data_IF_236023061442
#
_entry.id   IF_236023061442
#
_cell.length_a   1.000
_cell.length_b   1.000
_cell.length_c   1.000
_cell.angle_alpha   90.00
_cell.angle_beta   90.00
_cell.angle_gamma   90.00
#
_symmetry.space_group_name_H-M   'P 1'
#
loop_
_entity.id
_entity.type
_entity.pdbx_description
1 polymer ?
#
# COMPACT_ATOMS: atom_id res chain seq x y z
N UNK A 1 -82.30 -4.15 32.23
CA UNK A 1 -81.99 -2.83 31.76
C UNK A 1 -81.46 -2.70 30.77
N UNK A 2 -81.83 -1.98 29.93
CA UNK A 2 -81.29 -1.10 28.38
C UNK A 2 -83.01 -0.06 28.06
N UNK A 3 -82.44 0.86 27.88
CA UNK A 3 -82.79 1.76 26.80
C UNK A 3 -82.30 3.52 27.00
N UNK A 4 -81.79 3.21 25.89
CA UNK A 4 -81.60 4.55 25.00
C UNK A 4 -81.64 6.25 25.36
N UNK A 5 -80.47 6.80 25.94
CA UNK A 5 -80.71 8.29 26.02
C UNK A 5 -79.83 8.79 24.42
N UNK A 6 -80.30 9.10 23.31
CA UNK A 6 -80.16 10.34 22.12
C UNK A 6 -80.45 11.98 22.66
N UNK A 7 -79.26 12.94 22.81
CA UNK A 7 -79.37 14.00 22.96
C UNK A 7 -78.10 14.68 21.95
N UNK A 8 -79.09 15.45 20.71
CA UNK A 8 -78.33 16.31 19.84
C UNK A 8 -77.62 17.48 20.38
N UNK A 9 -76.56 17.74 20.14
CA UNK A 9 -75.52 19.20 20.31
C UNK A 9 -75.79 19.34 19.20
N UNK A 10 -76.45 20.96 18.73
CA UNK A 10 -76.05 21.67 17.38
C UNK A 10 -74.89 22.35 17.61
N UNK A 11 -73.99 21.78 17.25
CA UNK A 11 -72.74 22.81 16.99
C UNK A 11 -72.73 23.96 15.85
N UNK A 12 -72.55 25.12 16.27
CA UNK A 12 -72.64 26.32 15.40
C UNK A 12 -71.73 26.44 15.01
N UNK A 13 -71.52 26.33 13.46
CA UNK A 13 -70.02 26.80 12.52
C UNK A 13 -69.68 28.15 12.50
N UNK A 14 -68.98 28.84 13.20
CA UNK A 14 -68.64 30.13 13.13
C UNK A 14 -66.91 30.26 12.00
N UNK A 15 -67.80 30.64 10.85
CA UNK A 15 -66.68 30.69 9.91
C UNK A 15 -65.67 32.04 10.06
N UNK A 16 -64.71 31.85 10.38
CA UNK A 16 -63.78 32.83 10.65
C UNK A 16 -62.35 32.73 9.30
N UNK A 17 -62.79 33.93 8.34
CA UNK A 17 -62.07 34.10 7.03
C UNK A 17 -60.54 34.60 7.80
N UNK A 18 -59.70 33.59 7.93
CA UNK A 18 -58.27 34.38 7.76
C UNK A 18 -58.42 34.00 6.46
N UNK A 19 -57.38 35.88 6.41
CA UNK A 19 -56.97 35.79 4.49
C UNK A 19 -55.56 35.76 4.54
N UNK A 20 -55.77 34.46 4.01
CA UNK A 20 -53.95 34.17 3.31
C UNK A 20 -53.49 35.03 2.54
N UNK A 21 -52.74 35.79 3.22
CA UNK A 21 -51.56 36.74 1.75
C UNK A 21 -50.74 35.91 1.51
N UNK A 22 -50.60 35.52 -0.06
CA UNK A 22 -49.84 34.73 -0.26
C UNK A 22 -48.44 35.51 -0.58
N UNK A 23 -47.52 35.43 -0.20
CA UNK A 23 -46.03 36.53 0.03
C UNK A 23 -45.24 35.09 -0.51
N UNK A 24 -45.19 35.55 -1.85
CA UNK A 24 -44.25 35.12 -3.09
C UNK A 24 -42.90 35.50 -2.73
N UNK A 25 -42.44 34.50 -1.58
CA UNK A 25 -41.08 34.77 -1.28
C UNK A 25 -40.34 34.20 -2.37
N UNK A 26 -39.50 34.69 -3.23
CA UNK A 26 -38.51 34.56 -4.35
C UNK A 26 -37.32 34.14 -3.64
N UNK A 27 -36.93 32.67 -3.74
CA UNK A 27 -35.50 32.04 -3.33
C UNK A 27 -34.83 32.86 -4.28
N UNK A 28 -34.42 33.76 -3.92
CA UNK A 28 -32.90 33.88 -4.69
C UNK A 28 -32.08 33.08 -4.88
N UNK A 29 -31.74 32.18 -6.01
CA UNK A 29 -30.27 31.09 -5.86
C UNK A 29 -29.43 31.87 -6.22
N UNK A 30 -28.81 31.64 -4.92
CA UNK A 30 -27.00 31.44 -4.77
C UNK A 30 -26.25 30.97 -5.73
N UNK A 31 -25.75 32.02 -6.83
CA UNK A 31 -24.76 31.71 -7.73
C UNK A 31 -23.92 30.62 -7.07
N UNK A 32 -24.17 29.13 -7.53
CA UNK A 32 -23.00 28.21 -7.19
C UNK A 32 -21.74 28.50 -7.51
N UNK A 33 -20.53 28.76 -6.81
CA UNK A 33 -19.75 29.18 -7.60
C UNK A 33 -19.14 28.16 -7.99
N UNK A 34 -18.32 28.48 -9.77
CA UNK A 34 -17.70 27.38 -10.02
C UNK A 34 -16.95 26.90 -9.53
N UNK A 35 -16.40 26.16 -8.84
CA UNK A 35 -15.73 25.12 -8.49
C UNK A 35 -13.69 25.36 -8.98
N UNK A 36 -13.01 26.06 -8.20
CA UNK A 36 -11.69 26.27 -8.98
C UNK A 36 -10.79 25.15 -10.11
N UNK A 37 -10.36 25.28 -11.03
CA UNK A 37 -10.19 24.36 -11.90
C UNK A 37 -8.83 23.63 -11.37
N UNK A 38 -9.49 22.22 -11.36
CA UNK A 38 -8.57 20.75 -10.66
C UNK A 38 -7.36 21.37 -11.69
N UNK A 39 -5.99 21.49 -10.86
CA UNK A 39 -4.46 21.01 -11.86
C UNK A 39 -3.91 20.04 -12.48
N UNK A 40 -3.70 19.65 -13.51
CA UNK A 40 -3.49 19.03 -13.89
C UNK A 40 -1.91 18.09 -14.00
N UNK A 41 -1.53 18.40 -12.46
CA UNK A 41 -0.03 17.90 -12.27
C UNK A 41 -0.11 16.36 -11.83
N UNK A 42 1.16 15.92 -11.84
CA UNK A 42 1.54 14.56 -11.62
C UNK A 42 0.77 14.30 -10.23
N UNK A 43 1.00 15.28 -9.30
CA UNK A 43 0.71 15.38 -8.05
C UNK A 43 -0.49 15.75 -7.90
N UNK A 44 -1.28 16.13 -8.42
CA UNK A 44 -3.04 15.61 -8.42
C UNK A 44 -3.53 14.75 -8.56
N UNK A 45 -3.02 14.13 -10.32
CA UNK A 45 -3.06 12.91 -10.58
C UNK A 45 -3.20 11.79 -9.74
N UNK A 46 -2.09 11.51 -9.26
CA UNK A 46 -1.82 10.58 -8.19
C UNK A 46 -2.33 10.62 -6.38
N UNK A 47 -2.99 11.92 -6.16
CA UNK A 47 -3.88 12.29 -4.54
C UNK A 47 -4.55 10.95 -4.50
N UNK A 48 -5.41 10.09 -5.17
CA UNK A 48 -6.31 9.10 -4.69
C UNK A 48 -5.02 7.89 -3.87
N UNK A 49 -4.06 7.66 -4.11
CA UNK A 49 -2.95 6.69 -4.13
C UNK A 49 -2.91 6.87 -2.46
N UNK A 50 -2.17 8.36 -2.37
CA UNK A 50 -1.97 8.69 -1.40
C UNK A 50 -3.18 8.38 -0.07
N UNK A 51 -4.48 8.47 -0.40
CA UNK A 51 -5.58 8.22 0.26
C UNK A 51 -5.44 7.18 1.49
N UNK A 52 -4.63 6.08 0.84
CA UNK A 52 -4.10 4.83 1.16
C UNK A 52 -2.75 4.59 1.72
N UNK A 53 -1.78 4.75 0.93
CA UNK A 53 -0.62 5.05 0.80
C UNK A 53 0.28 6.15 1.88
N UNK A 54 -1.00 6.69 2.25
CA UNK A 54 -0.25 7.88 3.43
C UNK A 54 0.56 9.20 2.20
N UNK A 55 0.23 10.19 2.84
CA UNK A 55 0.92 11.53 2.27
C UNK A 55 2.69 11.66 1.38
N UNK A 56 2.52 11.52 0.31
CA UNK A 56 3.51 11.50 -0.38
C UNK A 56 3.80 9.89 -0.79
N UNK A 57 3.26 9.38 -0.75
CA UNK A 57 3.75 7.87 -0.50
C UNK A 57 4.19 7.15 1.10
N UNK A 58 4.07 8.06 2.17
CA UNK A 58 5.14 7.60 2.87
C UNK A 58 5.07 6.25 3.77
N UNK A 59 3.42 5.58 3.64
CA UNK A 59 2.72 5.29 4.65
C UNK A 59 1.89 5.48 5.62
N UNK A 60 1.10 4.36 6.19
CA UNK A 60 0.40 5.08 7.80
C UNK A 60 0.74 3.93 8.78
N UNK A 61 0.57 4.55 9.88
CA UNK A 61 0.97 3.67 11.12
C UNK A 61 -0.73 3.14 11.04
N UNK A 62 -1.81 3.60 10.85
CA UNK A 62 -3.02 3.44 10.89
C UNK A 62 -3.04 2.15 9.72
N UNK A 63 -2.78 1.92 8.97
CA UNK A 63 -2.97 0.62 8.20
C UNK A 63 -2.01 0.16 7.62
N UNK A 64 -1.02 -0.72 8.93
CA UNK A 64 0.54 -1.44 8.62
C UNK A 64 0.52 -2.75 7.43
N UNK A 65 -0.76 -3.15 6.88
CA UNK A 65 -0.52 -3.53 5.55
C UNK A 65 -0.36 -2.59 4.35
N UNK A 66 -0.76 -1.49 4.10
CA UNK A 66 -0.27 -0.52 3.27
C UNK A 66 1.24 0.07 3.78
N UNK A 67 1.86 -0.02 1.95
CA UNK A 67 3.73 -0.19 2.23
C UNK A 67 3.44 1.40 1.78
N UNK A 68 4.56 1.64 2.73
CA UNK A 68 5.13 2.65 1.62
C UNK A 68 5.46 2.65 0.60
N UNK A 69 5.52 3.74 -0.43
CA UNK A 69 6.33 3.75 -1.45
C UNK A 69 7.27 4.63 -1.95
N UNK A 70 7.11 5.81 -0.75
CA UNK A 70 8.28 6.68 -1.07
C UNK A 70 9.79 6.50 -0.83
N UNK A 71 10.12 6.71 -2.57
CA UNK A 71 12.19 6.54 -2.43
C UNK A 71 12.53 5.08 -3.02
N UNK A 72 11.12 4.03 -3.08
CA UNK A 72 11.41 2.89 -3.63
C UNK A 72 11.52 2.89 -4.81
N UNK A 73 12.72 2.30 -5.60
CA UNK A 73 13.30 1.66 -7.00
C UNK A 73 12.14 1.72 -8.15
N UNK A 74 12.44 2.62 -9.34
CA UNK A 74 10.77 3.20 -10.11
C UNK A 74 11.17 1.88 -10.65
N UNK A 75 12.01 1.21 -11.42
CA UNK A 75 11.47 -0.07 -11.94
C UNK A 75 10.62 -0.72 -11.09
N UNK A 76 11.22 -1.64 -10.15
CA UNK A 76 10.15 -1.97 -8.91
C UNK A 76 8.55 -1.45 -8.82
N UNK A 77 8.56 -0.35 -8.82
CA UNK A 77 7.38 0.19 -8.56
C UNK A 77 6.14 0.06 -9.88
N UNK A 78 7.12 0.64 -11.16
CA UNK A 78 6.45 0.05 -12.48
C UNK A 78 5.93 -1.42 -12.21
N UNK A 79 6.72 -2.50 -11.96
CA UNK A 79 6.53 -3.90 -12.39
C UNK A 79 5.52 -4.23 -11.14
N UNK A 80 5.41 -3.75 -9.90
CA UNK A 80 4.14 -4.15 -9.33
C UNK A 80 3.09 -3.72 -9.58
N UNK A 81 2.96 -2.08 -9.74
CA UNK A 81 1.74 -1.82 -10.92
C UNK A 81 1.56 -2.94 -11.66
N UNK A 82 2.12 -3.43 -12.96
CA UNK A 82 1.74 -4.43 -13.80
C UNK A 82 1.32 -5.64 -13.48
N UNK A 83 2.01 -6.11 -11.84
CA UNK A 83 1.40 -7.31 -11.65
C UNK A 83 0.24 -7.37 -10.97
N UNK A 84 0.04 -6.37 -10.60
CA UNK A 84 -1.72 -5.58 -9.78
C UNK A 84 -2.44 -5.99 -11.59
N UNK A 85 -2.07 -5.08 -12.00
CA UNK A 85 -2.94 -5.02 -13.20
C UNK A 85 -2.95 -6.49 -14.06
N UNK A 86 -2.41 -7.39 -14.17
CA UNK A 86 -2.36 -8.68 -14.71
C UNK A 86 -3.01 -9.57 -13.86
N UNK A 87 -2.72 -9.39 -12.25
CA UNK A 87 -3.51 -10.55 -11.69
C UNK A 87 -1.95 -11.63 -11.26
N UNK A 88 -1.25 -11.37 -11.16
CA UNK A 88 0.42 -11.76 -10.68
C UNK A 88 0.86 -11.62 -9.54
N UNK A 89 0.19 -10.34 -8.74
CA UNK A 89 0.03 -10.44 -7.75
C UNK A 89 -1.35 -9.72 -7.06
N UNK A 90 -1.96 -10.54 -6.41
CA UNK A 90 -3.18 -10.57 -5.98
C UNK A 90 -3.60 -9.74 -5.38
N UNK A 91 -4.20 -8.56 -5.06
CA UNK A 91 -4.60 -7.67 -3.97
C UNK A 91 -6.01 -6.88 -4.44
N UNK A 92 -7.12 -7.30 -4.52
CA UNK A 92 -8.12 -6.56 -4.80
C UNK A 92 -8.25 -5.15 -4.70
N UNK A 93 -8.04 -4.67 -3.76
CA UNK A 93 -7.85 -3.23 -3.98
C UNK A 93 -7.20 -2.64 -4.64
N UNK A 94 -6.01 -3.47 -4.78
CA UNK A 94 -4.90 -2.19 -5.75
C UNK A 94 -5.50 -3.48 -7.10
N UNK A 95 -5.83 -3.89 -7.36
CA UNK A 95 -6.47 -4.24 -8.70
C UNK A 95 -7.18 -3.47 -9.16
N UNK A 96 -8.25 -2.77 -8.37
CA UNK A 96 -9.49 -2.20 -8.43
C UNK A 96 -8.68 -0.59 -9.45
N UNK A 97 -7.73 -0.36 -8.53
CA UNK A 97 -6.95 1.16 -8.89
C UNK A 97 -6.30 0.68 -10.09
N UNK A 98 -5.87 -0.09 -10.14
CA UNK A 98 -4.62 0.06 -11.33
C UNK A 98 -5.47 -0.70 -12.36
N UNK A 99 -6.53 -1.66 -12.99
CA UNK A 99 -7.00 -1.97 -14.13
C UNK A 99 -7.53 -1.15 -15.53
N UNK A 100 -7.44 0.17 -15.28
CA UNK A 100 -7.83 0.76 -16.56
C UNK A 100 -6.78 2.13 -16.82
N UNK A 101 -5.74 1.91 -15.98
CA UNK A 101 -4.37 2.66 -16.09
C UNK A 101 -3.45 2.26 -17.33
N UNK A 102 -3.56 3.90 -18.20
CA UNK A 102 -2.74 3.27 -19.02
C UNK A 102 -1.36 3.10 -19.17
N UNK A 103 -0.16 2.50 -20.05
CA UNK A 103 1.06 2.03 -19.48
C UNK A 103 2.47 3.52 -18.96
N UNK A 104 1.96 4.39 -19.76
CA UNK A 104 2.35 5.37 -19.76
C UNK A 104 2.11 6.36 -18.41
N UNK A 105 0.91 6.30 -17.50
CA UNK A 105 0.32 6.40 -16.58
C UNK A 105 1.30 6.13 -15.64
N UNK A 106 1.36 4.26 -15.24
CA UNK A 106 2.02 3.40 -14.58
C UNK A 106 3.37 4.04 -14.39
N UNK A 107 4.39 4.46 -15.33
CA UNK A 107 5.27 5.02 -15.26
C UNK A 107 5.34 6.53 -14.36
N UNK A 108 4.77 7.14 -14.84
CA UNK A 108 4.79 8.73 -14.13
C UNK A 108 3.92 8.10 -12.86
N UNK A 109 3.26 7.11 -12.07
CA UNK A 109 3.12 7.05 -10.99
C UNK A 109 4.42 6.37 -10.29
N UNK A 110 5.21 5.61 -10.93
CA UNK A 110 5.89 4.77 -10.04
C UNK A 110 7.72 6.22 -10.26
N UNK A 111 7.75 6.54 -11.17
CA UNK A 111 8.64 7.42 -10.98
C UNK A 111 8.60 8.99 -10.54
N UNK A 112 7.53 9.45 -10.00
CA UNK A 112 6.73 9.98 -8.75
C UNK A 112 7.02 9.78 -7.82
N UNK A 113 6.77 8.53 -7.35
CA UNK A 113 6.93 7.88 -6.09
C UNK A 113 7.96 7.62 -5.59
N UNK A 114 9.01 7.28 -6.35
CA UNK A 114 10.08 6.73 -6.48
C UNK A 114 11.54 7.92 -5.97
N UNK A 115 10.87 9.39 -6.22
CA UNK A 115 11.59 10.78 -6.17
C UNK A 115 11.12 10.77 -4.77
N UNK A 116 9.98 10.40 -4.00
CA UNK A 116 9.72 11.37 -2.98
C UNK A 116 10.58 11.16 -2.22
N UNK A 117 10.98 12.00 -1.49
CA UNK A 117 11.85 12.19 -0.28
C UNK A 117 10.75 12.39 1.37
N UNK A 118 10.72 11.50 1.97
CA UNK A 118 10.04 11.57 3.33
C UNK A 118 10.21 11.17 4.42
N UNK A 119 10.15 12.02 5.71
CA UNK A 119 10.69 11.06 6.90
C UNK A 119 10.10 9.74 7.52
N UNK A 120 10.54 9.02 7.76
CA UNK A 120 10.29 7.67 8.56
C UNK A 120 9.10 7.59 9.52
N UNK A 121 8.42 6.63 9.44
CA UNK A 121 7.49 7.15 10.91
C UNK A 121 7.52 5.76 11.65
N UNK A 122 7.67 5.58 12.85
CA UNK A 122 7.65 4.06 13.06
C UNK A 122 6.55 3.77 13.49
N UNK A 123 6.54 1.93 12.88
CA UNK A 123 5.52 1.09 12.83
C UNK A 123 5.57 0.61 14.15
N UNK A 124 4.64 -0.01 14.39
CA UNK A 124 4.19 -1.10 15.56
C UNK A 124 4.69 -2.85 15.36
N UNK A 125 5.58 -3.11 16.02
CA UNK A 125 5.95 -4.53 15.77
C UNK A 125 5.15 -4.90 16.96
N UNK A 126 5.11 -6.47 17.06
CA UNK A 126 4.54 -6.93 18.18
C UNK A 126 5.51 -7.68 18.49
N UNK A 127 5.83 -7.88 20.00
CA UNK A 127 6.69 -8.72 20.89
C UNK A 127 7.30 -9.98 20.49
N UNK A 128 8.19 -10.10 20.35
CA UNK A 128 8.39 -11.47 20.03
C UNK A 128 9.47 -11.74 21.10
N UNK A 129 10.46 -13.25 21.48
CA UNK A 129 11.38 -13.61 22.13
C UNK A 129 12.82 -13.12 21.42
N UNK A 130 14.16 -12.86 22.59
CA UNK A 130 15.28 -12.18 21.95
C UNK A 130 15.94 -13.51 21.16
N UNK A 131 15.37 -14.25 20.93
CA UNK A 131 16.06 -15.21 20.26
C UNK A 131 15.37 -15.34 18.77
N UNK A 132 13.95 -15.37 18.86
CA UNK A 132 13.27 -14.85 17.72
C UNK A 132 13.73 -13.68 17.13
N UNK A 133 14.70 -12.54 17.46
CA UNK A 133 15.36 -11.68 16.96
C UNK A 133 16.58 -11.70 16.61
N UNK A 134 17.14 -12.57 17.54
CA UNK A 134 18.50 -13.14 16.87
C UNK A 134 18.68 -13.88 15.50
N UNK A 135 17.41 -14.85 15.66
CA UNK A 135 17.48 -15.84 14.32
C UNK A 135 16.85 -14.63 12.89
N UNK A 136 15.86 -13.98 13.11
CA UNK A 136 16.22 -12.62 12.04
C UNK A 136 17.13 -11.77 11.95
N UNK A 137 17.82 -11.95 12.84
CA UNK A 137 19.19 -11.33 12.07
C UNK A 137 20.47 -11.65 11.46
N UNK A 138 20.08 -13.36 11.55
CA UNK A 138 21.39 -14.06 11.21
C UNK A 138 20.74 -14.09 9.37
N UNK A 139 19.61 -14.57 10.32
CA UNK A 139 18.73 -14.95 8.14
C UNK A 139 19.13 -13.56 7.60
N UNK A 140 18.97 -12.64 7.83
CA UNK A 140 18.88 -10.97 6.90
C UNK A 140 20.79 -10.48 6.80
N UNK A 141 21.18 -10.92 7.70
CA UNK A 141 22.61 -10.74 7.57
C UNK A 141 23.83 -11.78 7.18
N UNK A 142 23.24 -13.17 7.28
CA UNK A 142 24.29 -13.95 6.63
C UNK A 142 23.24 -15.42 5.78
N UNK A 143 22.28 -15.20 6.02
CA UNK A 143 21.19 -16.29 5.24
C UNK A 143 21.59 -17.29 6.10
N UNK A 144 21.06 -18.67 5.84
CA UNK A 144 21.20 -20.17 6.30
C UNK A 144 21.38 -20.84 5.52
N UNK A 145 22.60 -21.50 5.31
CA UNK A 145 23.33 -22.71 3.81
C UNK A 145 22.76 -23.87 4.39
N UNK A 146 22.41 -24.05 5.25
CA UNK A 146 21.31 -25.55 5.31
C UNK A 146 20.50 -25.68 5.03
N UNK A 147 19.41 -24.70 4.70
CA UNK A 147 18.33 -24.22 4.41
C UNK A 147 18.59 -24.14 2.84
N UNK A 148 19.52 -23.15 2.18
CA UNK A 148 20.33 -22.78 1.05
C UNK A 148 19.19 -21.18 0.82
N UNK A 149 19.00 -20.36 2.27
CA UNK A 149 18.33 -18.80 2.39
C UNK A 149 19.70 -18.06 1.88
N UNK A 150 19.87 -17.32 1.20
CA UNK A 150 20.71 -16.68 0.80
C UNK A 150 20.67 -15.21 1.79
N UNK A 151 21.59 -14.29 2.52
CA UNK A 151 21.23 -12.91 3.19
C UNK A 151 21.03 -11.85 2.46
N UNK A 152 19.58 -11.58 3.06
CA UNK A 152 18.93 -10.28 2.23
C UNK A 152 19.56 -9.17 1.93
N UNK A 153 20.21 -8.66 2.57
CA UNK A 153 21.50 -8.00 2.43
C UNK A 153 22.06 -8.34 0.75
N UNK A 154 22.47 -9.37 0.37
CA UNK A 154 22.99 -10.10 -0.77
C UNK A 154 22.07 -9.44 -2.33
N UNK A 155 21.27 -9.07 -1.58
CA UNK A 155 20.03 -8.47 -2.86
C UNK A 155 19.65 -7.47 -2.52
N UNK A 156 18.83 -7.11 -1.42
CA UNK A 156 18.15 -5.77 -0.69
C UNK A 156 19.28 -4.95 -0.52
N UNK A 157 20.71 -4.53 -0.74
CA UNK A 157 22.26 -4.09 -0.35
C UNK A 157 22.38 -3.95 1.44
N UNK A 158 23.65 -3.40 1.70
CA UNK A 158 23.61 -3.64 2.51
C UNK A 158 22.94 -2.80 3.84
N UNK A 159 22.54 -1.72 3.44
CA UNK A 159 21.72 -1.17 4.04
C UNK A 159 20.26 -1.36 4.03
N UNK A 160 19.64 -2.64 3.80
CA UNK A 160 18.17 -3.02 3.27
C UNK A 160 17.64 -1.58 2.53
N UNK A 161 18.13 -0.93 2.04
CA UNK A 161 17.31 0.53 1.32
C UNK A 161 17.08 0.07 -0.12
N UNK A 162 17.43 -1.57 -0.86
CA UNK A 162 17.41 -1.56 -1.92
C UNK A 162 18.59 -1.07 -2.64
N UNK A 163 18.32 -1.62 -3.99
CA UNK A 163 19.55 -1.50 -5.24
C UNK A 163 18.74 -1.33 -6.22
N UNK A 164 18.86 0.27 -7.40
CA UNK A 164 18.58 0.33 -8.59
C UNK A 164 18.76 -0.72 -9.49
N UNK A 165 17.38 -0.82 -10.48
CA UNK A 165 16.31 -0.11 -10.54
C UNK A 165 15.19 -1.28 -9.96
N UNK A 166 15.59 -2.51 -9.74
CA UNK A 166 14.58 -3.05 -9.03
C UNK A 166 14.22 -4.34 -8.07
N UNK A 167 15.62 -3.66 -7.14
CA UNK A 167 15.58 -4.36 -5.92
C UNK A 167 14.74 -3.01 -4.75
N UNK A 168 13.76 -3.69 -3.87
CA UNK A 168 13.15 -2.97 -3.35
C UNK A 168 13.64 -2.69 -1.90
N UNK A 169 13.98 -1.60 -1.10
CA UNK A 169 14.17 -1.31 0.01
C UNK A 169 13.18 -2.10 1.01
N UNK A 170 13.50 -2.88 1.96
CA UNK A 170 13.23 -3.79 3.24
C UNK A 170 12.87 -2.87 4.83
N UNK A 171 13.64 -2.06 4.43
CA UNK A 171 13.72 -1.02 5.81
C UNK A 171 12.38 0.42 5.60
N UNK A 172 11.89 0.17 6.91
CA UNK A 172 10.72 1.12 6.93
C UNK A 172 9.78 0.39 6.67
N UNK A 173 9.68 -0.39 6.60
CA UNK A 173 8.43 -1.58 6.18
C UNK A 173 7.81 -1.90 7.14
N UNK A 174 6.43 -2.26 7.34
CA UNK A 174 5.64 -2.93 8.35
C UNK A 174 6.35 -4.38 8.79
N UNK A 175 5.69 -5.05 9.94
CA UNK A 175 6.07 -6.43 10.16
C UNK A 175 5.24 -7.23 9.51
N UNK A 176 3.76 -6.72 9.10
CA UNK A 176 2.17 -7.41 8.97
C UNK A 176 2.88 -7.76 7.51
N UNK A 177 3.00 -6.12 6.65
CA UNK A 177 3.20 -6.11 5.25
C UNK A 177 4.61 -7.00 5.03
N UNK A 178 5.64 -6.80 5.94
CA UNK A 178 6.32 -8.02 5.42
C UNK A 178 6.29 -9.41 5.46
N UNK A 179 5.94 -9.42 6.41
CA UNK A 179 5.03 -11.10 6.95
C UNK A 179 3.76 -11.30 5.80
N UNK A 180 3.11 -10.68 5.45
CA UNK A 180 2.10 -10.95 4.22
C UNK A 180 2.69 -11.35 2.86
N UNK A 181 3.78 -10.35 2.78
CA UNK A 181 4.55 -10.73 1.26
C UNK A 181 5.42 -11.80 1.34
N UNK A 182 6.00 -12.36 1.99
CA UNK A 182 6.80 -13.68 2.22
C UNK A 182 5.86 -14.87 2.20
N UNK A 183 4.35 -14.08 2.90
CA UNK A 183 3.33 -15.67 2.97
C UNK A 183 2.86 -15.61 1.39
N UNK A 184 2.84 -14.59 0.43
CA UNK A 184 2.08 -14.41 -0.46
C UNK A 184 2.63 -15.27 -1.45
N UNK A 185 4.18 -15.30 -1.44
CA UNK A 185 4.96 -16.28 -2.35
C UNK A 185 4.98 -17.86 -2.13
N UNK A 186 4.32 -17.54 -1.01
CA UNK A 186 4.39 -19.25 -0.26
C UNK A 186 2.59 -19.50 -0.96
N UNK A 187 1.92 -18.98 -0.99
CA UNK A 187 0.99 -19.41 -1.55
C UNK A 187 0.45 -18.79 -2.23
N UNK A 188 1.29 -18.61 -3.50
CA UNK A 188 1.04 -17.99 -5.08
C UNK A 188 0.25 -16.93 -4.97
N UNK A 189 -0.24 -16.14 -4.19
CA UNK A 189 -0.63 -15.32 -4.50
C UNK A 189 -0.11 -13.87 -4.84
N UNK A 190 1.03 -13.79 -4.50
CA UNK A 190 2.22 -13.16 -5.53
C UNK A 190 2.91 -14.19 -6.16
N UNK A 191 2.68 -14.07 -7.25
CA UNK A 191 3.35 -15.27 -8.40
C UNK A 191 2.99 -14.85 -9.71
N UNK A 192 3.91 -13.69 -9.77
CA UNK A 192 4.73 -13.41 -11.16
C UNK A 192 4.85 -14.96 -11.75
N UNK A 193 5.27 -14.83 -13.62
CA UNK A 193 5.39 -16.25 -14.33
C UNK A 193 6.91 -16.45 -14.52
N UNK A 194 7.45 -17.45 -13.89
CA UNK A 194 8.67 -17.73 -13.94
C UNK A 194 9.80 -18.28 -12.02
N UNK A 195 10.72 -18.66 -11.97
CA UNK A 195 11.08 -18.28 -10.73
C UNK A 195 12.15 -17.02 -9.87
N UNK A 196 11.00 -17.00 -9.84
CA UNK A 196 11.08 -15.44 -9.00
C UNK A 196 11.96 -15.18 -7.60
N UNK A 197 13.12 -14.61 -7.43
CA UNK A 197 14.04 -15.03 -6.10
C UNK A 197 13.60 -14.70 -5.10
N UNK A 198 12.75 -13.96 -4.83
CA UNK A 198 11.98 -14.02 -3.19
C UNK A 198 10.72 -15.47 -3.80
N UNK A 199 9.96 -15.97 -4.27
CA UNK A 199 9.91 -17.16 -4.48
C UNK A 199 10.57 -18.04 -3.94
N UNK A 200 11.60 -17.92 -4.63
CA UNK A 200 12.41 -19.44 -3.48
C UNK A 200 12.70 -19.17 -2.81
N UNK A 201 13.51 -17.76 -2.01
CA UNK A 201 13.57 -17.83 -0.79
C UNK A 201 12.17 -18.04 0.18
N UNK A 202 11.14 -16.96 -0.28
CA UNK A 202 10.47 -17.63 0.90
C UNK A 202 9.68 -19.16 0.96
N UNK A 203 10.04 -19.98 0.20
CA UNK A 203 9.58 -21.26 0.26
C UNK A 203 11.10 -21.99 0.69
N UNK A 204 12.10 -21.48 1.24
CA UNK A 204 13.10 -22.21 1.58
C UNK A 204 13.29 -22.24 3.32
N UNK A 205 12.43 -20.76 3.39
CA UNK A 205 12.36 -19.97 5.00
C UNK A 205 11.23 -21.04 5.71
N UNK A 206 11.32 -21.35 7.05
CA UNK A 206 10.41 -22.20 7.93
C UNK A 206 9.54 -20.96 7.92
N UNK A 207 8.27 -20.93 8.56
CA UNK A 207 7.02 -20.52 9.16
C UNK A 207 7.58 -19.51 9.82
N UNK A 208 8.48 -20.24 11.44
CA UNK A 208 9.04 -19.42 12.19
C UNK A 208 10.37 -17.93 11.88
N UNK A 209 10.61 -18.55 10.65
CA UNK A 209 11.91 -17.65 9.85
C UNK A 209 11.22 -16.68 9.33
N UNK A 210 9.90 -16.31 9.00
CA UNK A 210 9.10 -15.36 8.07
C UNK A 210 9.05 -14.43 9.19
N UNK A 211 8.36 -15.02 10.57
CA UNK A 211 8.17 -13.92 11.74
C UNK A 211 9.33 -13.56 12.46
N UNK A 212 10.59 -14.21 12.17
CA UNK A 212 11.61 -13.73 12.67
C UNK A 212 12.37 -12.63 11.82
N UNK A 213 12.36 -13.23 10.50
CA UNK A 213 12.73 -11.78 9.58
C UNK A 213 12.06 -10.57 9.77
N UNK A 214 10.54 -11.01 9.28
CA UNK A 214 9.66 -9.46 9.89
C UNK A 214 9.76 -8.84 10.56
N UNK A 215 10.22 -9.05 11.95
CA UNK A 215 10.36 -8.84 13.53
C UNK A 215 11.32 -7.62 13.49
N UNK A 216 12.60 -8.82 12.87
CA UNK A 216 13.82 -7.71 13.04
C UNK A 216 13.84 -6.55 12.22
N UNK A 217 13.15 -6.80 10.65
CA UNK A 217 13.77 -5.96 9.91
C UNK A 217 12.95 -4.55 10.50
N UNK A 218 11.25 -5.05 10.99
CA UNK A 218 10.67 -3.91 11.27
C UNK A 218 10.89 -3.30 12.85
N UNK A 219 11.76 -3.72 13.32
CA UNK A 219 12.11 -3.20 14.74
C UNK A 219 13.83 -2.61 14.37
N UNK A 220 14.08 -2.25 13.17
CA UNK A 220 15.26 -1.61 12.87
C UNK A 220 14.91 0.07 12.98
N UNK A 221 15.62 0.68 13.60
CA UNK A 221 15.79 2.17 12.56
C UNK A 221 16.34 2.32 11.30
N UNK A 222 15.01 2.79 10.61
CA UNK A 222 15.99 3.40 9.50
C UNK A 222 17.31 3.86 9.14
N UNK A 223 17.78 4.36 8.19
CA UNK A 223 18.76 5.30 8.10
C UNK A 223 18.32 6.33 7.92
N UNK A 224 18.47 7.73 8.13
CA UNK A 224 17.87 8.97 7.30
C UNK A 224 17.89 8.80 5.59
N UNK A 225 18.67 7.94 4.83
CA UNK A 225 18.21 8.19 3.57
C UNK A 225 17.56 6.72 3.25
N UNK A 226 16.67 6.35 2.68
CA UNK A 226 15.93 5.42 2.54
C UNK A 226 15.83 5.01 1.38
N UNK A 227 16.73 5.78 0.16
CA UNK A 227 16.65 5.17 -1.45
C UNK A 227 17.78 4.34 -1.14
N UNK A 228 17.46 3.89 -2.71
CA UNK A 228 18.18 2.57 -3.08
C UNK A 228 19.44 3.25 -3.40
N UNK A 229 20.44 2.05 -3.21
CA UNK A 229 21.70 2.37 -3.59
C UNK A 229 21.79 2.25 -4.95
N UNK A 230 22.79 3.03 -5.84
CA UNK A 230 22.90 2.79 -7.24
C UNK A 230 23.34 1.49 -7.99
N UNK A 231 22.62 1.40 -8.86
CA UNK A 231 23.07 -0.03 -9.58
C UNK A 231 24.52 -0.89 -9.72
N UNK A 232 25.36 0.36 -9.58
CA UNK A 232 26.90 -0.30 -9.56
C UNK A 232 27.06 -0.67 -7.66
N UNK A 233 26.37 -1.15 -6.84
CA UNK A 233 26.72 -1.41 -5.68
C UNK A 233 26.54 -2.21 -5.66
N UNK A 234 25.40 -3.20 -6.72
CA UNK A 234 25.38 -4.75 -6.55
C UNK A 234 26.97 -5.32 -7.17
N UNK A 235 27.43 -5.92 -6.68
CA UNK A 235 28.65 -6.41 -6.90
C UNK A 235 28.93 -7.40 -7.39
N UNK A 236 28.07 -8.19 -6.57
CA UNK A 236 27.52 -9.72 -7.06
C UNK A 236 26.56 -9.87 -7.43
N UNK A 237 26.77 -11.33 -9.02
CA UNK A 237 25.69 -11.44 -9.75
C UNK A 237 24.33 -12.12 -8.87
N UNK A 238 23.32 -12.32 -9.35
CA UNK A 238 21.95 -12.72 -8.80
C UNK A 238 22.20 -14.06 -8.81
N UNK A 239 21.60 -14.95 -7.47
CA UNK A 239 22.37 -16.45 -8.22
C UNK A 239 21.01 -16.79 -9.40
N UNK A 240 21.11 -17.79 -10.05
CA UNK A 240 21.27 -18.33 -11.26
C UNK A 240 19.79 -18.68 -11.21
N UNK A 241 19.03 -19.17 -10.05
CA UNK A 241 17.53 -19.07 -9.73
C UNK A 241 16.54 -17.81 -9.69
N UNK A 242 17.46 -16.42 -9.49
CA UNK A 242 17.24 -15.81 -9.82
C UNK A 242 16.76 -14.64 -10.86
N UNK A 243 15.17 -14.82 -10.94
CA UNK A 243 14.88 -14.18 -12.23
C UNK A 243 14.21 -12.89 -11.71
N UNK A 244 14.82 -11.42 -12.30
CA UNK A 244 13.40 -9.91 -12.12
C UNK A 244 13.32 -9.52 -13.18
N UNK A 245 11.59 -10.06 -13.11
CA UNK A 245 10.53 -9.17 -14.06
C UNK A 245 11.21 -10.26 -15.64
N UNK A 246 9.77 -9.92 -16.56
CA UNK A 246 9.50 -10.46 -17.58
C UNK A 246 10.49 -10.15 -19.22
N UNK A 247 11.08 -8.96 -18.77
CA UNK A 247 11.85 -8.41 -19.64
C UNK A 247 13.13 -9.06 -19.14
N UNK A 248 14.00 -9.64 -20.43
CA UNK A 248 15.47 -9.79 -20.44
C UNK A 248 16.42 -8.73 -20.61
N UNK A 249 15.98 -7.81 -19.09
CA UNK A 249 17.42 -7.07 -18.50
C UNK A 249 18.47 -8.11 -18.30
N UNK A 250 19.61 -7.72 -19.09
CA UNK A 250 20.60 -8.91 -18.88
C UNK A 250 20.99 -8.54 -17.71
N UNK A 251 22.17 -9.08 -17.25
CA UNK A 251 22.89 -8.81 -15.75
C UNK A 251 23.75 -7.64 -15.48
#
# INVERSE_FOLDING_TARGET
MNLSLSLRTKLRAGVVLLAFGAGAAASAATPQSAAAPVPDTTEQRVAACTSCHGAHGAGTPDNVLIPRLAGKPAGYLLQQLEYFQTGQRQHAPMEYVVRQLGPAYLRQIAEYFAQQDVPYRKLPVPPVSSETLRRGEQLVLRGDSTRGVPSCVSCHGAKLTGVQPMMPGLMGLSYDYLSAQLVSWRTRTRAAEGPYCMGVVANRMRESDITAVAAWLASQQPPSDLHPAPASAQTEPLPGWCVMGHSGVAP
#
